data_IF_467142634570
#
_entry.id   IF_467142634570
#
_cell.length_a   1.000
_cell.length_b   1.000
_cell.length_c   1.000
_cell.angle_alpha   90.00
_cell.angle_beta   90.00
_cell.angle_gamma   90.00
#
_symmetry.space_group_name_H-M   'P 1'
#
loop_
_entity.id
_entity.type
_entity.pdbx_description
1 polymer ?
#
# COMPACT_ATOMS: atom_id res chain seq x y z
N UNK A 1 29.53 -44.37 31.37
CA UNK A 1 28.38 -43.87 31.00
C UNK A 1 28.32 -42.47 30.81
N UNK A 2 28.73 -41.55 30.25
CA UNK A 2 28.94 -39.74 30.86
C UNK A 2 29.22 -38.99 30.12
N UNK A 3 29.83 -39.22 28.90
CA UNK A 3 30.77 -38.42 27.66
C UNK A 3 29.64 -38.32 26.78
N UNK A 4 28.69 -38.66 26.12
CA UNK A 4 27.93 -38.69 25.29
C UNK A 4 26.89 -37.88 25.70
N UNK A 5 25.93 -37.35 26.56
CA UNK A 5 25.23 -36.36 26.81
C UNK A 5 25.35 -35.37 27.06
N UNK A 6 26.64 -34.65 27.11
CA UNK A 6 26.82 -33.80 27.09
C UNK A 6 27.44 -32.88 25.95
N UNK A 7 27.57 -33.75 25.02
CA UNK A 7 27.97 -33.34 23.56
C UNK A 7 26.55 -33.01 22.74
N UNK A 8 25.45 -33.91 22.99
CA UNK A 8 24.20 -33.69 22.44
C UNK A 8 23.31 -32.47 23.08
N UNK A 9 23.45 -31.90 24.06
CA UNK A 9 23.12 -31.04 24.93
C UNK A 9 23.77 -29.66 24.07
N UNK A 10 25.11 -29.95 23.64
CA UNK A 10 25.68 -28.82 22.99
C UNK A 10 25.21 -28.50 21.35
N UNK A 11 24.72 -29.34 20.86
CA UNK A 11 24.53 -29.46 19.54
C UNK A 11 22.64 -28.87 19.17
N UNK A 12 22.15 -28.50 20.30
CA UNK A 12 20.85 -28.30 20.20
C UNK A 12 20.60 -26.66 20.28
N UNK A 13 22.02 -26.11 20.59
CA UNK A 13 22.13 -24.42 20.52
C UNK A 13 21.68 -23.80 18.72
N UNK A 14 20.65 -24.55 17.93
CA UNK A 14 20.08 -23.45 17.00
C UNK A 14 19.21 -22.49 17.54
N UNK A 15 19.84 -21.36 17.95
CA UNK A 15 19.81 -20.35 17.99
C UNK A 15 18.02 -20.27 17.15
N UNK A 16 16.90 -20.26 17.16
CA UNK A 16 15.82 -20.41 16.50
C UNK A 16 15.92 -18.57 15.30
N UNK A 17 16.22 -18.87 14.46
CA UNK A 17 16.28 -17.41 13.81
C UNK A 17 15.00 -16.55 13.72
N UNK A 18 15.12 -15.29 14.15
CA UNK A 18 13.72 -14.57 14.61
C UNK A 18 13.77 -13.91 13.62
N UNK A 19 14.12 -14.52 12.30
CA UNK A 19 13.43 -14.63 10.85
C UNK A 19 11.59 -14.71 10.48
N UNK A 20 11.23 -15.70 11.27
CA UNK A 20 9.29 -15.88 11.07
C UNK A 20 8.93 -14.86 11.61
N UNK A 21 9.11 -14.27 12.84
CA UNK A 21 8.66 -13.61 13.38
C UNK A 21 8.26 -11.63 13.03
N UNK A 22 9.41 -11.82 12.23
CA UNK A 22 9.45 -10.19 11.47
C UNK A 22 8.64 -10.17 10.36
N UNK A 23 8.33 -11.64 9.67
CA UNK A 23 7.64 -11.38 8.43
C UNK A 23 6.36 -11.20 8.93
N UNK A 24 5.46 -12.41 9.93
CA UNK A 24 4.15 -11.46 10.30
C UNK A 24 3.96 -10.12 10.84
N UNK A 25 5.14 -9.56 11.10
CA UNK A 25 4.47 -8.20 11.76
C UNK A 25 4.43 -7.37 10.57
N UNK A 26 5.25 -7.66 9.19
CA UNK A 26 5.52 -6.87 7.99
C UNK A 26 3.82 -7.65 7.12
N UNK A 27 3.27 -8.77 7.66
CA UNK A 27 2.26 -9.27 7.02
C UNK A 27 1.16 -8.68 7.27
N UNK A 28 1.02 -8.39 8.74
CA UNK A 28 0.21 -7.58 9.32
C UNK A 28 0.07 -6.10 8.89
N UNK A 29 1.26 -5.46 8.45
CA UNK A 29 1.06 -4.56 7.75
C UNK A 29 0.46 -4.00 6.65
N UNK A 30 0.89 -5.16 5.79
CA UNK A 30 0.36 -5.16 4.80
C UNK A 30 -1.38 -5.57 4.64
N UNK A 31 -1.54 -6.25 5.45
CA UNK A 31 -2.98 -6.19 5.43
C UNK A 31 -3.79 -5.15 6.43
N UNK A 32 -3.28 -4.81 7.02
CA UNK A 32 -4.26 -3.01 7.79
C UNK A 32 -3.71 -2.25 6.87
N UNK A 33 -3.03 -1.85 5.79
CA UNK A 33 -2.49 -0.86 4.73
C UNK A 33 -3.79 -1.03 3.71
N UNK A 34 -4.14 -2.48 3.66
CA UNK A 34 -5.28 -2.36 2.73
C UNK A 34 -6.46 -2.30 3.48
N UNK A 35 -6.59 -2.74 4.24
CA UNK A 35 -7.94 -2.25 4.98
C UNK A 35 -8.36 -0.70 5.10
N UNK A 36 -6.52 -0.14 5.24
CA UNK A 36 -7.21 1.34 5.36
C UNK A 36 -7.39 2.06 4.35
N UNK A 37 -7.43 1.11 2.88
CA UNK A 37 -7.55 1.57 1.24
C UNK A 37 -8.77 1.49 1.41
N UNK A 38 -9.91 1.00 2.15
CA UNK A 38 -11.28 0.88 1.85
C UNK A 38 -11.88 1.34 2.54
N UNK A 39 -11.61 2.43 3.78
CA UNK A 39 -11.49 3.23 4.76
C UNK A 39 -11.57 4.74 3.97
N UNK A 40 -10.31 4.58 3.42
CA UNK A 40 -9.75 5.82 2.40
C UNK A 40 -10.92 6.31 1.12
N UNK A 41 -11.08 5.41 0.47
CA UNK A 41 -12.13 5.61 -0.97
C UNK A 41 -13.68 5.79 -0.37
N UNK A 42 -13.82 5.28 1.30
CA UNK A 42 -15.28 5.02 1.78
C UNK A 42 -15.29 6.62 2.46
N UNK A 43 -14.03 7.66 2.50
CA UNK A 43 -14.42 9.15 3.22
C UNK A 43 -14.64 9.50 1.90
N UNK A 44 -14.26 9.40 0.76
CA UNK A 44 -14.12 10.16 -0.81
C UNK A 44 -15.43 11.08 -1.10
N UNK A 45 -16.74 10.86 -0.80
CA UNK A 45 -17.88 11.43 -0.93
C UNK A 45 -18.44 12.11 0.04
N UNK A 46 -17.82 12.60 1.44
CA UNK A 46 -18.18 12.90 2.28
C UNK A 46 -17.16 14.18 2.60
N UNK A 47 -15.32 14.29 1.86
CA UNK A 47 -14.74 15.81 1.98
C UNK A 47 -15.57 16.59 1.39
N UNK A 48 -15.44 17.60 2.11
CA UNK A 48 -15.58 19.04 2.03
C UNK A 48 -14.93 19.62 0.78
N UNK A 49 -15.63 19.61 -0.20
CA UNK A 49 -14.63 20.28 -1.60
C UNK A 49 -15.21 21.47 -2.87
N UNK A 50 -14.57 22.56 -2.69
CA UNK A 50 -15.45 23.15 -3.49
C UNK A 50 -15.82 22.71 -5.13
N UNK A 51 -14.85 21.90 -5.45
CA UNK A 51 -15.12 20.91 -6.94
C UNK A 51 -15.76 19.59 -6.78
N UNK A 52 -15.96 18.73 -7.18
CA UNK A 52 -16.39 17.69 -7.07
C UNK A 52 -15.11 16.83 -7.10
N UNK A 53 -14.75 15.97 -6.49
CA UNK A 53 -13.41 15.43 -6.40
C UNK A 53 -13.61 13.58 -6.86
N UNK A 54 -14.97 13.53 -6.56
CA UNK A 54 -15.21 11.73 -6.82
C UNK A 54 -16.60 11.77 -7.07
N UNK A 55 -16.77 10.83 -7.55
CA UNK A 55 -18.38 10.24 -8.52
C UNK A 55 -19.52 11.06 -7.59
N UNK A 56 -19.70 11.07 -6.32
CA UNK A 56 -20.78 11.68 -5.86
C UNK A 56 -20.50 12.42 -4.21
N UNK A 57 -20.99 13.63 -4.20
CA UNK A 57 -20.54 14.57 -3.05
C UNK A 57 -21.83 14.42 -2.00
N UNK A 58 -21.82 13.93 -0.89
CA UNK A 58 -22.95 13.06 0.06
C UNK A 58 -23.49 14.85 0.52
N UNK A 59 -24.67 14.59 1.08
CA UNK A 59 -25.34 15.83 1.36
C UNK A 59 -24.90 16.27 2.77
N UNK A 60 -23.61 15.64 3.27
CA UNK A 60 -23.73 15.74 4.82
C UNK A 60 -22.47 15.87 5.18
N UNK A 61 -21.17 16.68 4.35
CA UNK A 61 -19.81 16.68 4.06
C UNK A 61 -19.44 16.44 5.52
N UNK A 62 -17.98 16.16 5.77
CA UNK A 62 -17.08 16.15 7.42
C UNK A 62 -16.09 16.35 7.18
N UNK A 63 -15.35 17.77 7.77
CA UNK A 63 -14.27 17.67 7.75
C UNK A 63 -13.26 16.76 8.85
N UNK A 64 -13.84 16.00 9.91
CA UNK A 64 -13.78 14.80 10.19
C UNK A 64 -12.81 13.71 9.77
N UNK A 65 -13.55 13.29 8.05
CA UNK A 65 -13.58 12.45 7.37
C UNK A 65 -12.29 12.83 6.15
N UNK A 66 -12.26 14.17 6.38
CA UNK A 66 -11.18 14.76 5.40
C UNK A 66 -10.04 14.39 5.86
N UNK A 67 -9.62 15.13 6.88
CA UNK A 67 -8.84 14.66 8.26
C UNK A 67 -8.14 12.94 7.93
N UNK A 68 -9.43 12.08 8.00
CA UNK A 68 -9.18 10.77 8.16
C UNK A 68 -8.10 10.21 6.76
N UNK A 69 -9.05 10.86 5.58
CA UNK A 69 -8.56 10.71 4.81
C UNK A 69 -7.02 11.51 4.21
N UNK A 70 -6.71 12.16 4.80
CA UNK A 70 -5.44 12.96 4.18
C UNK A 70 -4.39 12.02 5.68
N UNK A 71 -4.58 11.49 6.87
CA UNK A 71 -3.64 11.02 7.68
C UNK A 71 -3.60 9.85 6.87
N UNK A 72 -4.82 8.85 5.98
CA UNK A 72 -4.21 7.59 5.58
C UNK A 72 -3.66 7.88 4.31
N UNK A 73 -3.81 8.76 3.57
CA UNK A 73 -3.33 9.08 2.43
C UNK A 73 -1.64 9.40 1.93
N UNK A 74 -1.29 9.96 3.77
CA UNK A 74 0.45 10.52 3.59
C UNK A 74 1.22 8.94 3.91
N UNK A 75 0.99 8.13 4.33
CA UNK A 75 1.92 7.08 4.40
C UNK A 75 1.61 5.70 3.49
N UNK A 76 -0.06 5.25 3.25
CA UNK A 76 -0.32 4.33 2.72
C UNK A 76 0.28 3.48 1.86
N UNK A 77 0.40 4.31 0.73
CA UNK A 77 1.24 3.87 -0.63
C UNK A 77 2.68 3.81 0.05
N UNK A 78 3.31 4.44 0.14
CA UNK A 78 4.86 4.34 0.45
C UNK A 78 4.97 2.96 1.57
N UNK A 79 4.17 2.79 2.58
CA UNK A 79 4.54 2.07 3.27
C UNK A 79 4.13 0.42 2.25
N UNK A 80 3.71 0.66 1.56
CA UNK A 80 2.95 -0.55 0.66
C UNK A 80 3.96 -0.76 -0.08
N UNK A 81 4.75 0.53 -0.55
CA UNK A 81 5.92 -0.11 -1.90
C UNK A 81 6.67 -0.45 -1.33
N UNK A 82 7.40 0.06 0.13
CA UNK A 82 8.38 -0.34 0.78
C UNK A 82 8.26 -1.86 0.83
N UNK A 83 7.30 -2.35 1.51
CA UNK A 83 6.45 -4.11 2.10
C UNK A 83 7.16 -4.57 0.82
N UNK A 84 6.72 -4.20 -0.68
CA UNK A 84 6.74 -5.12 -1.51
C UNK A 84 8.06 -5.08 -2.26
N UNK A 85 8.62 -3.77 -2.18
CA UNK A 85 10.46 -4.47 -2.06
C UNK A 85 10.91 -5.08 -1.24
N UNK A 86 10.47 -4.99 -0.28
CA UNK A 86 11.39 -6.26 0.69
C UNK A 86 10.93 -7.33 0.46
N UNK A 87 9.64 -7.73 0.08
CA UNK A 87 9.60 -9.31 0.01
C UNK A 87 9.44 -9.62 -1.40
N UNK A 88 9.72 -8.69 -2.92
CA UNK A 88 10.24 -8.81 -4.20
C UNK A 88 11.70 -9.45 -3.78
N UNK A 89 12.84 -8.83 -3.13
CA UNK A 89 14.22 -9.21 -2.76
C UNK A 89 14.21 -10.36 -1.74
N UNK A 90 13.11 -10.53 -0.87
CA UNK A 90 13.52 -11.87 -0.60
C UNK A 90 12.99 -13.28 -1.46
N UNK A 91 11.43 -13.08 -2.07
CA UNK A 91 11.04 -13.60 -3.07
C UNK A 91 12.45 -14.03 -3.95
N UNK A 92 13.14 -13.48 -5.06
CA UNK A 92 14.36 -13.04 -5.98
C UNK A 92 15.46 -14.00 -5.41
N UNK A 93 15.46 -13.98 -4.28
CA UNK A 93 17.02 -14.54 -3.26
C UNK A 93 16.05 -15.77 -3.39
N UNK A 94 14.98 -16.28 -2.65
CA UNK A 94 14.96 -17.51 -1.95
C UNK A 94 14.80 -18.64 -3.40
N UNK A 95 14.19 -17.75 -4.69
CA UNK A 95 13.52 -18.89 -5.77
C UNK A 95 14.14 -18.47 -7.17
N UNK A 96 14.77 -17.89 -7.16
CA UNK A 96 15.57 -17.47 -8.25
C UNK A 96 15.03 -16.12 -9.20
N UNK A 97 15.41 -16.11 -10.16
CA UNK A 97 15.16 -15.07 -11.24
C UNK A 97 13.88 -15.27 -11.90
N UNK A 98 14.07 -16.60 -12.72
CA UNK A 98 13.06 -17.35 -12.78
C UNK A 98 11.80 -17.43 -12.69
N UNK A 99 11.94 -18.02 -11.05
CA UNK A 99 10.44 -18.13 -10.95
C UNK A 99 9.95 -17.03 -10.29
N UNK A 100 11.12 -16.07 -9.78
CA UNK A 100 10.30 -14.67 -9.41
C UNK A 100 9.75 -14.16 -10.13
N UNK A 101 10.14 -13.99 -11.98
CA UNK A 101 9.30 -13.56 -12.86
C UNK A 101 8.13 -14.49 -13.18
N UNK A 102 7.98 -15.41 -13.47
CA UNK A 102 6.34 -16.58 -13.29
C UNK A 102 5.72 -15.76 -11.88
N UNK A 103 6.05 -15.70 -11.17
CA UNK A 103 5.44 -15.57 -9.67
C UNK A 103 4.92 -14.14 -9.81
N UNK A 104 5.71 -13.00 -10.43
CA UNK A 104 5.03 -11.86 -10.61
C UNK A 104 3.98 -12.13 -11.74
N UNK A 105 3.91 -12.32 -13.08
CA UNK A 105 2.93 -12.61 -13.66
C UNK A 105 1.59 -12.94 -13.40
N UNK A 106 1.84 -14.36 -13.13
CA UNK A 106 0.72 -15.31 -12.39
C UNK A 106 -0.13 -14.30 -11.26
N UNK A 107 0.43 -13.49 -10.02
CA UNK A 107 0.11 -12.73 -9.36
C UNK A 107 -0.17 -11.10 -9.07
N UNK A 108 0.21 -10.71 -10.05
CA UNK A 108 0.19 -9.11 -10.62
C UNK A 108 -0.23 -8.96 -11.33
N UNK A 109 0.63 -9.16 -12.91
CA UNK A 109 -0.25 -9.20 -14.57
C UNK A 109 -1.01 -9.86 -14.41
N UNK A 110 -1.70 -11.00 -14.48
CA UNK A 110 -2.40 -11.86 -14.85
C UNK A 110 -3.79 -10.90 -14.40
N UNK A 111 -4.12 -10.60 -12.65
CA UNK A 111 -5.25 -10.22 -11.87
C UNK A 111 -5.15 -8.56 -12.32
N UNK A 112 -4.22 -7.74 -12.75
CA UNK A 112 -4.19 -6.64 -13.85
C UNK A 112 -5.25 -6.79 -14.81
N UNK A 113 -4.69 -7.58 -15.56
CA UNK A 113 -5.24 -7.48 -17.22
C UNK A 113 -6.49 -8.48 -17.59
N UNK A 114 -6.72 -9.09 -16.49
CA UNK A 114 -8.09 -9.59 -16.12
C UNK A 114 -9.28 -9.27 -14.90
N UNK A 115 -8.83 -8.65 -14.26
CA UNK A 115 -9.51 -8.12 -12.93
C UNK A 115 -9.55 -6.46 -13.37
N UNK A 116 -8.83 -5.56 -14.48
CA UNK A 116 -9.09 -4.38 -15.24
C UNK A 116 -10.68 -4.56 -15.85
N UNK A 117 -10.88 -5.49 -16.76
CA UNK A 117 -11.93 -4.55 -17.69
C UNK A 117 -12.91 -5.26 -16.73
N UNK A 118 -12.92 -6.43 -15.57
CA UNK A 118 -14.38 -6.52 -15.11
C UNK A 118 -14.87 -5.29 -14.27
N UNK A 119 -13.67 -4.89 -13.14
CA UNK A 119 -13.63 -4.05 -12.10
C UNK A 119 -14.69 -2.83 -12.88
N UNK A 120 -13.75 -2.25 -14.05
CA UNK A 120 -14.52 -1.08 -14.71
C UNK A 120 -15.43 -1.23 -15.05
N UNK A 121 -16.02 -2.41 -15.84
CA UNK A 121 -16.94 -3.10 -16.34
C UNK A 121 -18.41 -2.92 -14.81
N UNK A 122 -17.92 -3.24 -13.80
CA UNK A 122 -18.71 -2.70 -12.46
C UNK A 122 -19.05 -1.79 -11.66
N UNK A 123 -17.93 -0.70 -12.77
CA UNK A 123 -17.63 0.55 -11.95
C UNK A 123 -18.63 1.74 -13.37
N UNK A 124 -18.72 1.34 -14.38
CA UNK A 124 -19.57 2.10 -15.28
C UNK A 124 -20.83 2.25 -14.56
N UNK A 125 -21.49 1.45 -14.26
CA UNK A 125 -23.31 1.43 -14.14
C UNK A 125 -23.48 2.58 -12.69
N UNK A 126 -22.80 1.89 -11.58
CA UNK A 126 -22.16 3.16 -10.77
C UNK A 126 -22.10 4.56 -11.05
N UNK A 127 -20.99 4.75 -11.83
CA UNK A 127 -21.01 6.32 -12.19
C UNK A 127 -22.41 7.04 -13.02
N UNK A 128 -22.75 5.99 -14.14
CA UNK A 128 -24.01 6.36 -14.52
C UNK A 128 -24.99 6.74 -12.97
N UNK A 129 -25.03 6.00 -12.72
CA UNK A 129 -26.45 6.01 -11.32
C UNK A 129 -26.20 7.09 -10.99
N UNK A 130 -24.65 7.73 -10.13
CA UNK A 130 -24.58 8.51 -9.43
C UNK A 130 -24.82 9.91 -10.05
N UNK A 131 -24.60 10.13 -11.68
CA UNK A 131 -24.90 10.87 -12.83
C UNK A 131 -26.34 11.45 -12.72
N UNK A 132 -27.32 10.32 -12.18
CA UNK A 132 -28.65 11.16 -11.74
C UNK A 132 -29.41 11.56 -10.58
N UNK A 133 -28.07 11.86 -9.72
CA UNK A 133 -27.88 12.66 -9.07
C UNK A 133 -28.07 13.93 -8.67
N UNK A 134 -28.46 15.08 -7.78
CA UNK A 134 -28.20 16.38 -8.02
C UNK A 134 -26.67 16.87 -7.82
N UNK A 135 -26.14 15.93 -6.48
CA UNK A 135 -24.84 15.72 -5.96
C UNK A 135 -23.47 14.95 -6.28
N UNK A 136 -24.50 14.27 -7.98
CA UNK A 136 -23.52 13.34 -8.89
C UNK A 136 -22.65 14.46 -9.83
N UNK A 137 -21.44 13.47 -9.82
CA UNK A 137 -19.97 14.24 -10.60
C UNK A 137 -20.72 13.81 -12.25
N UNK A 138 -20.33 14.60 -13.23
CA UNK A 138 -20.59 14.22 -14.47
C UNK A 138 -20.13 12.87 -15.01
N UNK A 139 -20.57 12.44 -16.27
CA UNK A 139 -19.92 11.16 -16.62
C UNK A 139 -19.12 11.91 -17.81
N UNK A 140 -17.92 10.89 -17.86
CA UNK A 140 -16.56 10.89 -18.62
C UNK A 140 -17.68 11.13 -20.24
N UNK A 141 -16.88 12.39 -20.59
CA UNK A 141 -17.46 12.22 -22.00
C UNK A 141 -18.42 13.27 -22.29
N UNK A 142 -19.17 13.49 -20.90
CA UNK A 142 -20.87 14.68 -21.15
C UNK A 142 -19.96 15.94 -21.54
N UNK A 143 -20.67 16.95 -22.48
CA UNK A 143 -20.24 18.37 -22.64
C UNK A 143 -19.07 19.32 -21.49
N UNK A 144 -18.39 19.53 -21.84
CA UNK A 144 -17.49 20.02 -20.67
C UNK A 144 -16.64 19.13 -20.08
N UNK A 145 -16.40 18.32 -20.30
CA UNK A 145 -15.44 17.68 -19.63
C UNK A 145 -14.37 17.63 -20.99
N UNK A 146 -13.04 17.66 -20.16
CA UNK A 146 -11.70 18.47 -20.73
C UNK A 146 -11.04 17.39 -21.72
N UNK A 147 -11.10 17.69 -23.04
CA UNK A 147 -10.87 16.87 -24.27
C UNK A 147 -9.47 16.27 -23.74
N UNK A 148 -8.90 14.69 -23.36
CA UNK A 148 -7.73 14.58 -22.54
C UNK A 148 -7.36 13.56 -23.69
N UNK A 149 -6.38 13.70 -23.69
CA UNK A 149 -4.89 13.26 -24.48
C UNK A 149 -5.07 11.44 -23.77
N UNK A 150 -4.69 10.25 -24.48
CA UNK A 150 -5.15 8.92 -24.44
C UNK A 150 -5.03 8.55 -22.79
N UNK A 151 -6.06 9.18 -22.09
CA UNK A 151 -5.84 8.27 -20.73
C UNK A 151 -6.75 7.32 -20.65
N UNK A 152 -6.15 6.35 -19.73
CA UNK A 152 -6.07 4.99 -19.89
C UNK A 152 -6.74 4.97 -17.92
N UNK A 153 -8.00 4.76 -17.98
CA UNK A 153 -8.18 5.13 -16.41
C UNK A 153 -7.88 3.29 -16.06
N UNK A 154 -6.52 3.21 -15.24
CA UNK A 154 -6.36 2.51 -14.23
C UNK A 154 -7.09 1.72 -13.02
N UNK A 155 -7.49 3.35 -12.89
CA UNK A 155 -8.47 3.35 -11.57
C UNK A 155 -7.53 3.11 -10.13
N UNK A 156 -7.84 2.31 -9.24
CA UNK A 156 -7.89 1.92 -8.32
C UNK A 156 -6.44 0.79 -8.49
N UNK A 157 -6.62 0.27 -9.83
CA UNK A 157 -5.49 -1.00 -10.22
C UNK A 157 -4.16 -0.15 -10.81
N UNK A 158 -4.42 0.78 -10.38
CA UNK A 158 -2.60 1.47 -10.66
C UNK A 158 -1.63 0.99 -10.15
N UNK A 159 -1.85 0.99 -8.77
CA UNK A 159 -0.84 0.82 -8.14
C UNK A 159 -0.49 -1.29 -8.55
N UNK A 160 -0.79 -2.11 -8.99
CA UNK A 160 -0.23 -3.23 -9.91
C UNK A 160 0.07 -2.80 -10.77
N UNK A 161 0.20 -2.06 -11.67
CA UNK A 161 0.56 -1.67 -12.88
C UNK A 161 2.46 -0.90 -12.59
N UNK A 162 1.98 0.15 -11.49
CA UNK A 162 3.18 0.86 -11.10
C UNK A 162 4.32 -0.15 -10.24
N UNK A 163 3.70 -1.63 -9.64
CA UNK A 163 4.47 -2.69 -9.30
C UNK A 163 5.12 -3.08 -9.86
N UNK A 164 4.41 -3.26 -11.06
CA UNK A 164 5.31 -3.95 -12.48
C UNK A 164 6.17 -3.13 -12.63
N UNK A 165 5.86 -2.15 -13.17
CA UNK A 165 7.20 -1.22 -13.73
C UNK A 165 8.58 -1.41 -12.52
N UNK A 166 8.05 -1.43 -11.55
CA UNK A 166 9.21 -1.58 -10.52
C UNK A 166 9.72 -2.71 -9.87
N UNK A 167 9.49 -4.23 -10.35
CA UNK A 167 10.03 -5.41 -10.62
C UNK A 167 11.05 -5.20 -11.86
N UNK A 168 10.19 -4.46 -12.90
CA UNK A 168 10.62 -4.83 -14.07
C UNK A 168 12.37 -3.85 -14.09
N UNK A 169 12.42 -2.85 -13.21
CA UNK A 169 13.13 -1.96 -13.22
C UNK A 169 14.29 -1.92 -12.90
N UNK A 170 13.31 -2.97 -11.17
CA UNK A 170 15.04 -3.60 -10.12
C UNK A 170 15.34 -4.61 -10.89
N UNK A 171 14.79 -5.31 -12.04
CA UNK A 171 15.67 -6.89 -12.80
C UNK A 171 16.79 -6.07 -14.16
N UNK A 172 16.28 -4.76 -14.57
CA UNK A 172 17.22 -4.61 -15.49
C UNK A 172 18.51 -3.91 -14.40
N UNK A 173 18.03 -2.71 -13.41
CA UNK A 173 18.92 -2.17 -12.68
C UNK A 173 20.29 -3.55 -11.90
N UNK A 174 19.24 -4.57 -11.59
CA UNK A 174 20.03 -5.31 -11.06
C UNK A 174 21.17 -6.45 -11.96
N UNK A 175 20.51 -6.08 -13.34
CA UNK A 175 21.20 -6.93 -14.40
C UNK A 175 22.24 -5.66 -14.71
N UNK A 176 22.43 -4.62 -14.73
CA UNK A 176 23.17 -3.63 -15.00
C UNK A 176 24.51 -3.85 -14.27
N UNK A 177 23.99 -3.68 -13.04
CA UNK A 177 24.91 -3.79 -11.25
C UNK A 177 25.58 -5.35 -11.92
N UNK A 178 24.70 -6.36 -11.69
CA UNK A 178 26.02 -7.63 -12.27
C UNK A 178 27.00 -7.49 -13.21
N UNK A 179 26.52 -6.53 -14.38
CA UNK A 179 27.27 -6.30 -15.21
C UNK A 179 28.43 -5.68 -14.42
N UNK A 180 28.21 -4.05 -14.51
CA UNK A 180 29.24 -3.18 -13.92
C UNK A 180 30.03 -3.49 -12.81
N UNK A 181 29.15 -4.19 -11.40
CA UNK A 181 30.09 -4.54 -10.48
C UNK A 181 30.51 -6.08 -10.47
N UNK A 182 31.19 -6.21 -11.07
CA UNK A 182 32.00 -7.71 -11.07
C UNK A 182 32.79 -7.60 -9.30
N UNK A 183 33.42 -6.81 -8.88
CA UNK A 183 34.23 -6.72 -7.83
C UNK A 183 33.22 -6.50 -6.55
N UNK A 184 32.18 -6.06 -6.78
CA UNK A 184 31.02 -5.86 -5.50
C UNK A 184 31.64 -4.73 -5.15
N UNK A 185 32.08 -4.25 -4.94
CA UNK A 185 32.37 -2.93 -4.37
C UNK A 185 31.55 -1.73 -4.41
N UNK A 186 30.87 -1.58 -5.67
CA UNK A 186 29.48 -0.59 -5.27
C UNK A 186 28.52 -1.03 -4.37
N UNK A 187 28.13 -2.15 -4.73
CA UNK A 187 26.93 -3.09 -3.82
C UNK A 187 27.22 -2.96 -2.24
N UNK A 188 29.05 -2.96 -2.15
CA UNK A 188 29.38 -2.87 -0.63
C UNK A 188 29.29 -1.16 -0.04
N UNK A 189 29.37 -0.42 -1.18
CA UNK A 189 29.46 1.03 -0.89
C UNK A 189 27.57 1.16 -0.18
N UNK A 190 27.12 1.00 -1.38
CA UNK A 190 25.11 0.64 -1.60
C UNK A 190 24.98 0.46 0.26
N UNK A 191 25.47 -0.76 0.51
CA UNK A 191 24.91 -1.02 1.79
C UNK A 191 25.48 -0.91 2.82
N UNK A 192 26.32 -0.35 3.11
CA UNK A 192 27.11 0.94 3.83
C UNK A 192 26.42 1.87 3.88
N UNK A 193 26.15 2.52 2.97
CA UNK A 193 25.24 3.94 3.13
C UNK A 193 24.12 3.68 3.73
N UNK A 194 23.32 2.38 2.96
CA UNK A 194 22.01 2.06 3.98
C UNK A 194 22.22 2.05 5.02
N UNK A 195 23.17 1.08 5.87
CA UNK A 195 23.78 0.91 7.45
C UNK A 195 23.72 2.21 7.94
N UNK A 196 24.18 3.09 7.47
CA UNK A 196 24.84 4.34 7.90
C UNK A 196 23.47 4.93 8.38
N UNK A 197 22.45 5.47 7.04
CA UNK A 197 21.27 6.35 6.92
C UNK A 197 20.57 5.58 8.03
N UNK A 198 20.13 4.00 8.11
CA UNK A 198 19.73 3.48 8.77
C UNK A 198 19.74 3.86 10.62
N UNK A 199 21.06 3.74 11.17
CA UNK A 199 21.60 3.98 11.91
C UNK A 199 21.50 5.47 12.70
N UNK A 200 21.06 6.11 11.41
CA UNK A 200 21.13 7.77 11.62
C UNK A 200 19.80 7.96 12.30
N UNK A 201 18.97 8.91 13.33
CA UNK A 201 17.98 9.49 13.72
C UNK A 201 17.70 10.04 12.32
N UNK A 202 18.09 10.76 11.31
CA UNK A 202 17.85 11.17 10.47
C UNK A 202 17.51 10.40 9.15
N UNK A 203 17.40 9.24 9.35
CA UNK A 203 16.86 8.31 8.27
C UNK A 203 15.43 9.05 7.41
N UNK A 204 14.79 9.35 8.27
CA UNK A 204 13.36 9.72 7.71
C UNK A 204 13.71 11.27 6.79
N UNK A 205 14.69 11.58 7.29
CA UNK A 205 14.87 13.03 6.26
C UNK A 205 15.60 13.07 5.20
N UNK A 206 16.56 11.86 5.46
CA UNK A 206 17.33 11.49 4.44
C UNK A 206 16.84 10.89 3.40
N UNK A 207 15.55 10.35 3.51
CA UNK A 207 14.27 9.23 2.54
C UNK A 207 13.65 10.52 2.14
N UNK A 208 13.04 11.29 2.85
CA UNK A 208 12.38 12.30 2.31
C UNK A 208 12.93 13.12 1.51
N UNK A 209 14.45 13.31 0.99
CA UNK A 209 14.81 14.41 0.22
C UNK A 209 14.35 14.17 -1.55
N UNK A 210 14.58 13.48 -1.59
CA UNK A 210 14.02 12.95 -3.21
C UNK A 210 12.45 13.29 -3.92
N UNK A 211 11.56 13.05 -2.62
CA UNK A 211 10.24 13.30 -3.05
C UNK A 211 9.60 14.65 -2.56
N UNK A 212 10.92 15.00 -1.71
CA UNK A 212 10.78 16.69 -1.03
C UNK A 212 10.74 17.52 -2.74
N UNK A 213 12.26 17.36 -3.02
CA UNK A 213 12.29 17.98 -4.33
C UNK A 213 11.42 17.64 -5.70
N UNK A 214 10.61 16.51 -5.80
CA UNK A 214 9.58 16.42 -7.01
C UNK A 214 8.35 17.05 -6.10
N UNK A 215 8.27 17.46 -5.23
CA UNK A 215 6.69 18.27 -5.15
C UNK A 215 7.29 19.31 -4.86
N UNK A 216 8.66 20.14 -4.91
CA UNK A 216 8.40 21.60 -4.94
C UNK A 216 9.40 21.59 -6.62
N UNK A 217 8.90 21.06 -7.36
CA UNK A 217 9.34 21.05 -8.76
C UNK A 217 8.20 21.02 -9.59
N UNK A 218 7.20 20.86 -9.09
CA UNK A 218 5.56 20.84 -9.29
C UNK A 218 4.95 22.42 -8.87
N UNK A 219 4.63 23.18 -9.64
CA UNK A 219 4.19 24.38 -8.96
C UNK A 219 2.66 23.92 -9.10
N UNK A 220 2.00 22.74 -9.59
CA UNK A 220 0.62 21.79 -9.31
C UNK A 220 0.53 21.62 -8.32
N UNK A 221 1.38 21.51 -7.02
CA UNK A 221 1.75 19.97 -6.16
C UNK A 221 0.62 20.59 -5.46
N UNK A 222 -0.77 20.00 -4.92
CA UNK A 222 -1.47 19.81 -4.09
C UNK A 222 -1.20 19.00 -2.91
N UNK A 223 -0.94 19.66 -1.63
CA UNK A 223 -0.92 19.10 -0.64
C UNK A 223 -1.70 18.30 0.20
N UNK A 224 -3.38 18.04 -0.17
CA UNK A 224 -4.60 17.54 -0.24
C UNK A 224 -4.00 16.05 -0.35
N UNK A 225 -3.41 15.83 -1.64
CA UNK A 225 -3.60 14.59 -2.66
C UNK A 225 -2.06 14.34 -2.67
N UNK A 226 -0.79 14.83 -1.72
CA UNK A 226 0.68 14.25 -1.28
C UNK A 226 1.29 13.79 -2.74
N UNK A 227 1.29 12.66 -2.95
CA UNK A 227 1.92 12.13 -3.75
C UNK A 227 0.71 12.01 -5.01
N UNK A 228 0.86 12.37 -6.18
CA UNK A 228 0.12 12.45 -7.06
C UNK A 228 -0.14 10.74 -7.60
N UNK A 229 -1.43 9.98 -7.47
CA UNK A 229 -1.77 8.88 -8.04
C UNK A 229 -1.79 9.02 -9.62
N UNK A 230 -1.15 7.55 -9.97
CA UNK A 230 -1.46 7.56 -12.05
C UNK A 230 -2.32 6.69 -11.88
N UNK A 231 -3.63 7.01 -11.88
CA UNK A 231 -4.50 6.60 -11.66
C UNK A 231 -5.39 6.78 -13.52
N UNK A 232 -5.00 7.60 -14.01
CA UNK A 232 -5.62 7.75 -15.28
C UNK A 232 -4.51 8.04 -16.28
N UNK A 233 -3.31 7.22 -16.57
CA UNK A 233 -2.62 6.90 -17.25
C UNK A 233 -1.45 5.54 -17.38
N UNK A 234 -1.09 5.37 -18.67
CA UNK A 234 -0.09 4.33 -18.35
C UNK A 234 1.05 4.88 -18.39
N UNK A 235 0.96 6.49 -18.37
CA UNK A 235 2.49 7.19 -18.13
C UNK A 235 2.57 7.56 -16.63
N UNK A 236 3.21 6.49 -15.85
CA UNK A 236 3.73 7.14 -14.14
C UNK A 236 4.69 8.44 -14.44
N UNK A 237 3.66 9.29 -13.18
CA UNK A 237 4.32 10.43 -13.08
C UNK A 237 5.36 10.38 -12.28
N UNK A 238 6.16 11.76 -12.35
CA UNK A 238 7.67 12.10 -11.23
C UNK A 238 7.53 11.46 -10.44
N UNK A 239 6.61 12.04 -9.02
CA UNK A 239 5.89 11.76 -7.92
C UNK A 239 5.95 10.72 -7.99
N UNK A 240 5.00 9.83 -8.35
CA UNK A 240 4.99 8.65 -8.18
C UNK A 240 6.05 7.72 -8.22
N UNK A 241 6.95 8.08 -9.36
CA UNK A 241 8.42 7.41 -10.01
C UNK A 241 9.22 7.38 -8.62
N UNK A 242 9.62 8.76 -8.45
CA UNK A 242 10.22 9.14 -6.92
C UNK A 242 9.90 8.42 -5.91
N UNK A 243 8.68 9.00 -5.40
CA UNK A 243 8.43 8.83 -4.32
C UNK A 243 7.88 7.33 -3.32
N UNK A 244 7.05 6.68 -4.79
CA UNK A 244 7.12 4.74 -4.14
C UNK A 244 8.38 4.33 -5.42
N UNK A 245 9.01 5.08 -6.06
CA UNK A 245 10.06 3.87 -6.32
C UNK A 245 11.03 4.13 -5.47
N UNK A 246 11.64 5.47 -4.85
CA UNK A 246 12.38 5.24 -3.40
C UNK A 246 11.98 4.21 -2.42
N UNK A 247 10.52 4.13 -1.81
CA UNK A 247 10.21 3.52 -1.08
C UNK A 247 10.06 1.85 -1.49
N UNK A 248 9.85 1.71 -2.34
CA UNK A 248 10.68 0.11 -3.34
C UNK A 248 11.80 -0.21 -2.97
N UNK A 249 12.66 0.73 -3.75
CA UNK A 249 14.00 0.73 -3.84
C UNK A 249 14.96 0.29 -2.19
N UNK A 250 14.31 1.27 -1.55
CA UNK A 250 14.74 1.14 -0.14
C UNK A 250 14.16 -0.31 0.42
N UNK A 251 12.92 -0.39 0.25
CA UNK A 251 12.60 -1.70 0.90
C UNK A 251 13.24 -2.89 0.70
N UNK A 252 13.57 -2.97 -1.00
CA UNK A 252 14.61 -4.11 -1.38
C UNK A 252 16.13 -3.99 -0.84
N UNK A 253 16.75 -2.71 -0.71
CA UNK A 253 17.78 -2.71 -0.11
C UNK A 253 17.96 -2.97 1.70
N UNK A 254 16.61 -2.67 2.50
CA UNK A 254 16.59 -3.11 3.35
C UNK A 254 16.52 -4.45 3.74
N UNK A 255 16.07 -5.46 2.65
CA UNK A 255 15.87 -7.04 3.14
C UNK A 255 17.74 -7.69 3.22
N UNK A 256 18.57 -7.06 2.26
CA UNK A 256 19.81 -7.48 2.19
C UNK A 256 20.64 -6.96 3.40
N UNK A 257 20.12 -6.07 4.57
CA UNK A 257 20.40 -6.07 5.75
C UNK A 257 19.52 -5.96 6.58
N UNK A 258 18.48 -7.11 7.29
CA UNK A 258 17.53 -7.41 7.55
C UNK A 258 17.70 -6.78 9.06
N UNK A 259 19.04 -6.92 9.89
CA UNK A 259 19.14 -6.68 11.14
C UNK A 259 18.47 -5.22 11.57
N UNK A 260 18.84 -4.67 10.56
CA UNK A 260 18.27 -3.05 10.06
C UNK A 260 16.90 -2.46 10.44
N UNK A 261 16.04 -3.60 10.66
CA UNK A 261 14.63 -3.33 10.42
C UNK A 261 14.68 -3.04 12.41
N UNK A 262 15.44 -3.48 13.19
CA UNK A 262 15.18 -3.36 14.48
C UNK A 262 15.32 -2.19 15.02
N UNK A 263 15.92 -1.36 14.09
CA UNK A 263 16.03 0.45 14.28
C UNK A 263 14.84 0.96 14.11
N UNK A 264 13.96 0.35 13.48
CA UNK A 264 12.49 0.84 13.36
C UNK A 264 11.39 0.62 14.24
N UNK A 265 11.84 -0.73 14.75
CA UNK A 265 11.40 -1.53 16.31
C UNK A 265 11.40 -0.44 17.30
N UNK A 266 13.13 -0.41 17.76
CA UNK A 266 13.22 0.56 18.40
C UNK A 266 13.01 2.28 18.72
N UNK A 267 12.82 2.57 17.28
CA UNK A 267 12.40 4.30 17.16
C UNK A 267 10.73 4.52 17.08
N UNK A 268 10.11 3.17 17.00
CA UNK A 268 8.76 3.76 17.04
C UNK A 268 7.91 4.72 17.18
N UNK A 269 8.14 4.95 18.82
CA UNK A 269 7.75 6.00 19.68
C UNK A 269 8.37 7.22 19.37
N UNK A 270 9.64 7.41 18.47
CA UNK A 270 10.08 8.83 18.23
C UNK A 270 9.45 9.24 16.97
N UNK A 271 9.40 8.15 15.84
CA UNK A 271 9.13 8.29 14.68
C UNK A 271 7.51 8.61 14.80
N UNK A 272 6.69 7.76 15.67
CA UNK A 272 5.21 8.05 15.62
C UNK A 272 4.55 10.08 16.26
N UNK A 273 5.57 10.32 17.12
CA UNK A 273 5.66 11.85 17.80
C UNK A 273 5.92 12.93 16.65
N UNK A 274 7.02 12.76 16.18
CA UNK A 274 7.12 12.99 14.40
C UNK A 274 6.26 13.05 13.33
N UNK A 275 5.72 11.99 13.49
CA UNK A 275 4.87 11.70 12.45
C UNK A 275 3.21 12.49 12.62
N UNK A 276 3.35 12.40 14.10
CA UNK A 276 1.66 13.34 14.13
C UNK A 276 1.96 14.92 14.16
N UNK A 277 3.12 15.39 14.75
CA UNK A 277 3.24 17.28 14.93
C UNK A 277 3.83 17.08 12.98
N UNK A 278 4.13 16.32 12.09
CA UNK A 278 4.30 16.78 10.81
C UNK A 278 3.35 16.10 10.08
N UNK A 279 2.31 15.44 10.66
CA UNK A 279 1.03 15.59 9.13
C UNK A 279 -0.08 16.34 9.88
N UNK A 280 0.21 17.20 11.11
CA UNK A 280 -0.74 18.52 11.85
C UNK A 280 -0.32 19.36 11.01
N UNK A 281 1.41 19.62 10.89
CA UNK A 281 1.72 20.79 9.96
C UNK A 281 1.38 20.78 8.84
N UNK A 282 1.59 19.52 7.98
CA UNK A 282 1.29 18.85 6.63
C UNK A 282 0.01 19.75 6.46
N UNK A 283 -1.29 19.38 7.55
CA UNK A 283 -2.42 19.19 7.07
C UNK A 283 -3.16 21.05 6.91
N UNK A 284 -2.30 21.43 7.79
CA UNK A 284 -2.20 22.77 7.94
C UNK A 284 -2.15 23.83 7.12
N UNK A 285 -0.78 23.32 6.50
CA UNK A 285 -0.24 24.68 5.79
C UNK A 285 -0.86 23.64 4.11
N UNK A 286 -1.75 22.52 4.17
CA UNK A 286 -2.42 22.16 2.95
C UNK A 286 -3.49 23.02 2.77
N UNK A 287 -3.69 23.69 4.00
CA UNK A 287 -5.44 24.45 4.25
C UNK A 287 -5.20 25.75 3.87
N UNK A 288 -4.14 26.22 3.59
CA UNK A 288 -3.57 27.80 3.29
C UNK A 288 -4.30 27.81 2.27
N UNK A 289 -4.98 28.90 1.75
CA UNK A 289 -6.01 29.38 0.66
C UNK A 289 -4.65 29.51 -0.57
N UNK A 290 -5.79 29.05 -2.07
CA UNK A 290 -4.35 29.45 -2.79
C UNK A 290 -4.81 30.72 -3.60
N UNK A 291 -3.88 31.60 -4.00
CA UNK A 291 -2.67 31.40 -4.41
C UNK A 291 -1.50 31.07 -3.50
N UNK A 292 -0.47 30.54 -2.93
CA UNK A 292 0.15 30.45 -1.65
C UNK A 292 1.38 31.10 -1.90
N UNK A 293 1.77 31.64 -0.81
CA UNK A 293 3.41 32.10 -1.17
C UNK A 293 4.44 31.31 -1.01
N UNK A 294 5.60 31.25 -1.58
CA UNK A 294 6.33 29.85 -2.06
C UNK A 294 6.92 29.53 -0.88
N UNK A 295 7.32 30.32 -0.01
CA UNK A 295 7.65 29.62 1.48
C UNK A 295 6.66 28.83 2.27
N UNK A 296 5.37 29.06 2.08
CA UNK A 296 4.29 28.12 2.56
C UNK A 296 4.32 26.96 1.67
N UNK A 297 4.45 27.16 0.23
CA UNK A 297 4.61 25.71 -0.58
C UNK A 297 5.60 25.03 -0.26
N UNK A 298 7.13 25.55 -0.11
CA UNK A 298 7.74 24.78 0.42
C UNK A 298 8.30 24.03 1.98
N UNK A 299 7.52 24.93 2.87
CA UNK A 299 7.37 24.39 4.00
C UNK A 299 6.19 23.39 3.80
N UNK A 300 5.19 23.55 3.43
CA UNK A 300 4.35 21.91 3.27
C UNK A 300 4.96 21.11 2.11
N UNK A 301 5.50 21.21 1.30
CA UNK A 301 5.86 20.34 0.61
C UNK A 301 7.44 19.46 1.50
N UNK A 302 7.95 20.16 2.57
CA UNK A 302 9.05 20.09 2.94
C UNK A 302 8.47 18.62 4.44
N UNK A 303 7.48 18.87 5.19
CA UNK A 303 7.03 18.60 6.02
C UNK A 303 6.06 17.29 5.90
N UNK A 304 5.29 17.65 4.41
CA UNK A 304 4.60 16.33 4.08
C UNK A 304 5.38 15.14 3.74
N UNK A 305 6.60 15.42 3.16
CA UNK A 305 7.76 14.63 2.66
C UNK A 305 8.26 13.99 3.73
N UNK A 306 8.92 14.65 4.67
CA UNK A 306 8.92 14.10 5.99
C UNK A 306 7.30 13.40 6.87
N UNK A 307 6.94 13.44 6.71
CA UNK A 307 5.61 13.12 7.40
C UNK A 307 5.54 11.64 6.33
N UNK A 308 5.38 11.47 5.22
CA UNK A 308 5.49 10.17 4.75
C UNK A 308 5.90 8.98 5.49
N UNK A 309 7.97 9.83 5.79
CA UNK A 309 8.74 8.75 6.15
C UNK A 309 8.52 7.97 7.72
N UNK A 310 8.39 9.55 8.24
CA UNK A 310 8.45 9.31 9.82
C UNK A 310 7.21 8.44 9.85
N UNK A 311 5.84 8.61 9.44
CA UNK A 311 4.55 7.36 9.35
C UNK A 311 4.59 6.34 9.04
N UNK A 312 5.75 6.02 7.86
CA UNK A 312 5.98 4.70 7.26
C UNK A 312 6.77 3.96 8.16
N UNK A 313 8.03 4.81 8.68
CA UNK A 313 8.35 4.17 10.14
C UNK A 313 7.39 3.62 11.26
N UNK A 314 7.15 4.61 11.58
CA UNK A 314 6.11 4.52 13.01
C UNK A 314 5.31 3.02 12.67
N UNK A 315 4.31 2.96 11.56
CA UNK A 315 3.79 2.51 11.74
C UNK A 315 4.26 0.73 11.41
N UNK A 316 5.58 0.66 10.41
CA UNK A 316 6.18 -0.41 10.74
C UNK A 316 7.11 -1.00 12.32
N UNK A 317 7.13 0.00 12.26
CA UNK A 317 8.17 -0.41 14.07
C UNK A 317 7.05 -0.79 14.99
N UNK A 318 5.86 0.11 15.31
CA UNK A 318 4.58 -0.60 16.11
C UNK A 318 3.99 -1.58 15.50
N UNK A 319 3.96 -2.34 14.38
CA UNK A 319 4.03 -3.46 14.13
C UNK A 319 4.98 -4.56 14.53
N UNK A 320 6.18 -4.55 14.29
CA UNK A 320 7.53 -5.19 14.67
C UNK A 320 7.35 -5.29 16.27
N UNK A 321 7.02 -4.33 16.92
CA UNK A 321 6.86 -3.99 18.56
C UNK A 321 5.55 -5.04 18.90
N UNK A 322 5.06 -4.77 18.59
CA UNK A 322 3.47 -5.62 18.99
C UNK A 322 2.75 -6.39 18.02
N UNK A 323 2.70 -6.84 17.37
CA UNK A 323 2.03 -7.89 16.14
C UNK A 323 2.80 -8.47 15.36
N UNK A 324 4.19 -8.94 16.04
CA UNK A 324 5.29 -9.85 15.61
C UNK A 324 4.94 -11.23 15.58
N UNK A 325 3.70 -11.24 16.55
CA UNK A 325 3.39 -12.59 16.97
C UNK A 325 2.43 -13.58 15.81
N UNK A 326 2.51 -14.93 15.68
CA UNK A 326 1.61 -15.49 14.99
C UNK A 326 0.22 -14.82 15.00
N UNK A 327 -0.71 -14.75 14.15
CA UNK A 327 -1.93 -14.81 14.77
C UNK A 327 -2.95 -15.45 13.88
N UNK A 328 -3.71 -16.01 13.74
CA UNK A 328 -4.76 -17.03 12.49
C UNK A 328 -5.64 -15.66 11.77
N UNK A 329 -5.99 -14.86 12.75
CA UNK A 329 -7.02 -13.70 12.41
C UNK A 329 -6.00 -12.75 11.06
N UNK A 330 -4.90 -12.33 11.91
CA UNK A 330 -3.82 -11.35 10.90
C UNK A 330 -3.62 -11.96 9.38
N UNK A 331 -3.23 -13.95 9.60
CA UNK A 331 -3.24 -14.35 8.33
C UNK A 331 -4.53 -14.43 7.51
N UNK A 332 -5.71 -14.35 8.11
CA UNK A 332 -6.59 -14.24 7.24
C UNK A 332 -7.06 -13.19 6.53
N UNK A 333 -6.62 -12.22 7.08
CA UNK A 333 -6.91 -10.70 6.86
C UNK A 333 -6.19 -10.47 5.79
N UNK A 334 -4.48 -11.18 5.57
CA UNK A 334 -3.72 -11.13 5.14
C UNK A 334 -3.77 -11.71 3.43
N UNK A 335 -4.47 -12.88 3.70
CA UNK A 335 -4.82 -13.72 2.68
C UNK A 335 -6.16 -13.85 1.97
N UNK A 336 -6.79 -12.24 2.71
CA UNK A 336 -7.97 -11.91 1.99
C UNK A 336 -8.07 -10.76 1.57
N UNK A 337 -6.79 -10.21 1.81
CA UNK A 337 -6.72 -8.38 1.45
C UNK A 337 -6.33 -8.58 0.21
N UNK A 338 -5.37 -9.24 -0.85
CA UNK A 338 -5.63 -8.80 -2.40
C UNK A 338 -7.19 -8.77 -2.97
N UNK A 339 -7.62 -10.03 -2.42
CA UNK A 339 -8.98 -10.15 -3.20
C UNK A 339 -9.79 -9.00 -2.51
N UNK A 340 -10.06 -8.68 -1.50
CA UNK A 340 -10.71 -7.22 -1.13
C UNK A 340 -10.56 -5.65 -1.64
N UNK A 341 -9.06 -5.73 -2.08
CA UNK A 341 -8.20 -4.85 -3.06
C UNK A 341 -8.61 -4.75 -4.07
N UNK A 342 -9.22 -5.76 -5.07
CA UNK A 342 -9.70 -6.00 -6.61
C UNK A 342 -10.86 -5.30 -6.14
N UNK A 343 -11.89 -5.65 -5.40
CA UNK A 343 -13.65 -5.09 -5.54
C UNK A 343 -14.17 -4.19 -4.76
N UNK A 344 -13.30 -3.82 -4.00
CA UNK A 344 -13.68 -2.89 -3.03
C UNK A 344 -14.61 -1.87 -3.50
N UNK A 345 -13.67 -1.14 -4.70
CA UNK A 345 -14.05 -0.11 -5.15
C UNK A 345 -15.63 0.54 -5.89
N UNK A 346 -15.82 -0.64 -6.66
CA UNK A 346 -17.09 -0.48 -7.31
C UNK A 346 -18.78 -0.86 -6.24
N UNK A 347 -17.95 -1.69 -5.17
CA UNK A 347 -18.96 -1.87 -3.83
C UNK A 347 -19.03 -0.15 -3.19
N UNK A 348 -17.72 0.22 -2.61
CA UNK A 348 -18.02 1.32 -1.76
C UNK A 348 -18.44 2.17 -2.80
N UNK A 349 -18.31 2.31 -3.77
CA UNK A 349 -18.84 3.27 -4.72
C UNK A 349 -20.23 3.17 -4.75
N UNK A 350 -20.96 2.36 -5.27
CA UNK A 350 -22.21 1.48 -5.14
C UNK A 350 -23.48 1.91 -3.73
N UNK A 351 -22.01 1.83 -2.67
CA UNK A 351 -22.91 2.40 -1.48
C UNK A 351 -23.00 3.58 -0.95
N UNK A 352 -22.05 4.46 -1.31
CA UNK A 352 -21.67 6.14 -1.67
C UNK A 352 -23.09 6.71 -2.47
N UNK A 353 -23.40 6.00 -3.40
CA UNK A 353 -24.19 6.78 -4.54
C UNK A 353 -25.61 6.38 -3.57
N UNK A 354 -25.77 4.93 -2.81
CA UNK A 354 -26.91 4.70 -2.45
C UNK A 354 -27.31 5.33 -1.01
N UNK A 355 -26.88 5.65 -0.21
CA UNK A 355 -26.86 6.18 0.82
C UNK A 355 -26.72 8.34 0.56
N UNK A 356 -25.65 8.66 -0.16
CA UNK A 356 -25.95 10.38 -0.26
C UNK A 356 -26.97 11.05 -0.21
N UNK A 357 -28.10 11.18 -0.49
CA UNK A 357 -29.40 11.58 -0.87
C UNK A 357 -30.35 11.10 0.80
N UNK A 358 -29.65 9.80 1.34
CA UNK A 358 -30.80 10.20 2.68
C UNK A 358 -30.01 11.70 3.66
N UNK A 359 -31.04 11.31 4.09
CA UNK A 359 -31.06 12.60 5.44
C UNK A 359 -30.67 12.29 7.14
N UNK A 360 -29.63 11.06 6.81
CA UNK A 360 -28.69 10.50 7.63
C UNK A 360 -27.30 11.86 8.13
N UNK A 361 -26.82 11.55 9.62
CA UNK A 361 -25.85 12.14 9.87
C UNK A 361 -24.67 11.57 9.29
N UNK A 362 -23.52 12.06 9.08
CA UNK A 362 -22.44 11.57 7.98
C UNK A 362 -21.88 10.40 9.48
N UNK A 363 -22.02 9.99 10.63
CA UNK A 363 -21.01 9.34 11.21
C UNK A 363 -22.23 7.96 10.55
N UNK A 364 -23.34 7.82 10.62
CA UNK A 364 -24.74 6.47 10.41
C UNK A 364 -23.98 6.35 8.46
N UNK A 365 -24.37 7.15 8.09
CA UNK A 365 -23.36 6.55 6.22
C UNK A 365 -22.33 5.83 6.40
N UNK A 366 -21.25 6.80 6.81
CA UNK A 366 -20.31 6.32 6.88
C UNK A 366 -20.06 5.09 7.19
N UNK A 367 -20.64 4.58 8.92
CA UNK A 367 -20.65 3.08 9.55
C UNK A 367 -21.54 2.07 8.66
N UNK A 368 -22.35 2.81 7.81
CA UNK A 368 -23.22 1.42 6.76
C UNK A 368 -22.80 1.47 6.07
N UNK A 369 -21.79 2.31 4.88
CA UNK A 369 -20.78 1.50 4.12
C UNK A 369 -19.78 0.45 4.10
N UNK A 370 -19.02 0.83 5.49
CA UNK A 370 -18.06 0.00 6.22
C UNK A 370 -18.95 -1.50 6.40
N UNK A 371 -19.89 -1.18 7.58
CA UNK A 371 -20.85 -2.30 7.72
C UNK A 371 -21.24 -3.09 6.91
N UNK A 372 -21.68 -2.78 5.61
CA UNK A 372 -22.55 -3.78 4.54
C UNK A 372 -21.23 -4.24 3.80
N UNK A 373 -20.05 -2.60 3.03
CA UNK A 373 -19.12 -3.23 2.58
C UNK A 373 -17.78 -4.04 3.16
N UNK A 374 -17.47 -4.22 4.11
CA UNK A 374 -16.71 -4.88 4.91
C UNK A 374 -16.81 -7.13 4.53
N UNK A 375 -18.48 -7.00 5.46
CA UNK A 375 -19.00 -8.29 5.50
C UNK A 375 -18.73 -8.90 3.78
N UNK A 376 -19.60 -8.50 2.98
CA UNK A 376 -19.96 -8.56 1.88
C UNK A 376 -18.28 -9.05 0.61
N UNK A 377 -17.58 -8.47 1.11
CA UNK A 377 -16.19 -8.61 0.77
C UNK A 377 -15.36 -9.82 1.33
N UNK A 378 -15.60 -9.58 2.76
CA UNK A 378 -15.01 -11.05 3.30
C UNK A 378 -15.93 -12.31 3.13
N UNK A 379 -16.90 -12.30 2.49
CA UNK A 379 -18.06 -13.43 2.70
C UNK A 379 -17.98 -14.06 1.14
N UNK A 380 -17.27 -12.74 0.09
CA UNK A 380 -17.09 -13.65 -1.55
C UNK A 380 -15.61 -14.21 -1.22
N UNK A 381 -14.85 -13.50 -0.59
CA UNK A 381 -13.61 -14.33 -0.38
C UNK A 381 -13.95 -15.83 -0.02
N UNK A 382 -14.22 -15.40 1.30
CA UNK A 382 -15.23 -16.89 1.70
C UNK A 382 -15.44 -17.70 1.13
N UNK A 383 -16.34 -17.29 0.00
CA UNK A 383 -17.30 -18.39 -0.42
C UNK A 383 -16.71 -18.61 -2.11
N UNK A 384 -16.26 -17.67 -2.85
CA UNK A 384 -15.96 -17.42 -4.00
C UNK A 384 -14.28 -17.45 -4.03
N UNK A 385 -13.15 -17.47 -3.23
CA UNK A 385 -12.00 -17.17 -3.53
C UNK A 385 -10.96 -18.18 -2.94
N UNK A 386 -11.45 -18.24 -1.63
CA UNK A 386 -10.37 -18.88 -0.65
C UNK A 386 -10.10 -20.45 -0.98
N UNK A 387 -11.08 -21.33 -1.26
CA UNK A 387 -10.66 -22.48 -1.95
C UNK A 387 -10.35 -22.70 -3.32
N UNK A 388 -10.70 -21.86 -4.11
CA UNK A 388 -10.60 -21.83 -5.66
C UNK A 388 -9.32 -21.39 -5.91
N UNK A 389 -9.58 -21.54 -7.34
CA UNK A 389 -8.26 -21.33 -8.27
C UNK A 389 -7.74 -19.77 -8.53
N UNK A 390 -8.94 -18.76 -8.28
CA UNK A 390 -9.09 -17.22 -8.20
C UNK A 390 -7.65 -17.68 -6.61
N UNK A 391 -8.16 -18.14 -5.55
CA UNK A 391 -7.38 -17.90 -4.36
C UNK A 391 -5.92 -18.25 -4.78
N UNK A 392 -5.93 -19.83 -5.33
CA UNK A 392 -4.31 -20.26 -5.64
C UNK A 392 -3.99 -19.32 -6.66
N UNK A 393 -4.17 -18.33 -7.46
CA UNK A 393 -3.52 -17.15 -8.56
C UNK A 393 -3.04 -16.54 -7.14
N UNK A 394 -4.19 -15.97 -6.59
CA UNK A 394 -3.84 -14.23 -5.59
C UNK A 394 -3.07 -14.85 -4.38
N UNK A 395 -2.89 -16.28 -4.13
CA UNK A 395 -2.08 -16.21 -2.70
C UNK A 395 -1.20 -17.29 -2.81
N UNK A 396 -1.19 -17.75 -4.00
CA UNK A 396 -0.15 -18.62 -4.69
C UNK A 396 0.09 -19.92 -4.14
N UNK A 397 -0.79 -20.57 -3.34
CA UNK A 397 -1.22 -21.69 -3.25
C UNK A 397 -2.64 -22.10 -2.57
N UNK A 398 -2.86 -22.93 -2.89
CA UNK A 398 -4.37 -23.33 -2.77
C UNK A 398 -4.54 -23.96 -1.23
N UNK A 399 -5.81 -23.10 -0.98
CA UNK A 399 -6.27 -23.70 0.85
C UNK A 399 -7.31 -25.08 0.43
N UNK A 400 -7.05 -25.97 1.01
CA UNK A 400 -7.82 -27.31 0.64
C UNK A 400 -8.90 -26.78 1.82
N UNK A 401 -10.01 -27.40 1.30
CA UNK A 401 -11.01 -27.50 2.36
C UNK A 401 -10.91 -28.81 3.24
N UNK A 402 -11.71 -28.09 4.46
CA UNK A 402 -11.12 -29.28 5.80
C UNK A 402 -11.91 -31.05 5.67
N UNK A 403 -12.74 -30.92 4.35
CA UNK A 403 -13.28 -32.07 3.98
C UNK A 403 -11.99 -33.37 3.41
N UNK A 404 -11.75 -32.39 2.68
CA UNK A 404 -10.89 -33.15 1.36
C UNK A 404 -9.11 -32.82 2.40
N UNK A 405 -8.69 -32.21 2.98
CA UNK A 405 -7.88 -32.45 4.11
C UNK A 405 -7.78 -33.88 5.54
N UNK A 406 -9.24 -34.10 5.24
CA UNK A 406 -9.41 -35.25 5.82
C UNK A 406 -9.41 -36.41 5.38
N UNK A 407 -9.46 -36.20 4.30
CA UNK A 407 -9.65 -37.28 2.99
C UNK A 407 -8.00 -37.82 3.01
N UNK A 408 -7.37 -36.74 2.98
CA UNK A 408 -5.66 -36.66 2.50
C UNK A 408 -5.18 -37.82 3.69
N UNK A 409 -5.46 -37.63 4.70
CA UNK A 409 -5.04 -38.25 6.03
C UNK A 409 -5.14 -39.62 6.19
N UNK A 410 -6.37 -39.62 5.79
CA UNK A 410 -7.29 -41.20 5.54
C UNK A 410 -6.30 -42.22 4.51
N UNK A 411 -6.03 -41.40 3.22
CA UNK A 411 -5.18 -42.31 2.38
C UNK A 411 -4.00 -41.97 2.59
N UNK A 412 -3.18 -41.38 3.75
CA UNK A 412 -1.87 -41.70 3.80
C UNK A 412 -1.60 -42.78 5.24
N UNK A 413 -2.52 -42.97 5.71
CA UNK A 413 -2.77 -43.63 6.76
C UNK A 413 -2.72 -45.39 6.40
#
# INVERSE_FOLDING_TARGET
MSVDQTRLQMAVGVTASPAPERLHALDAVRGFALLLGIVLHATLSFIPAPTRIWIIQDNHPSMTLAVLFFVIHVFRMTTFFLIAGFFAHLSFHRRGGRVFIKDRLQRIALPLVVGWPIVFAAMVPVVFWAANFPNGGRVPGAPGWPPVLPRFPLTHLWFLYVLLEFYAATLVLRTGMAWLDKSGDIRAQVDRLIGLTMRSPLAPAILAVPIGIAFNLDPTWFGWLGVRTPDQSLVTNLQAVVGFGTAFGFGWLLHRQIDLIRVLERRWLLNLVLAIGLIAASFVLASVPWPRPDAVRFAGATCYALAIWTTTFAVIGVALRFLSGFSATQRYIADASYWLYLIHLPIVMALQVAVSSLDWPWPAKFATILLVAVPVMFGSYQLLVRYSVIGAVLNGHRIRKPSEAAELIRTQS
#
